data_IF_016160806350
#
_entry.id   IF_016160806350
#
_cell.length_a   1.000
_cell.length_b   1.000
_cell.length_c   1.000
_cell.angle_alpha   90.00
_cell.angle_beta   90.00
_cell.angle_gamma   90.00
#
_symmetry.space_group_name_H-M   'P 1'
#
loop_
_entity.id
_entity.type
_entity.pdbx_description
1 polymer ?
#
# COMPACT_ATOMS: atom_id res chain seq x y z
N UNK A 1 -9.55 -15.27 16.49
CA UNK A 1 -9.36 -13.85 16.37
C UNK A 1 -10.55 -12.89 16.28
N UNK A 2 -10.89 -12.19 17.37
CA UNK A 2 -11.84 -10.83 16.96
C UNK A 2 -11.89 -10.16 15.63
N UNK A 3 -12.98 -10.14 14.53
CA UNK A 3 -12.83 -9.35 13.75
C UNK A 3 -12.25 -8.35 13.61
N UNK A 4 -12.80 -7.09 14.80
CA UNK A 4 -12.68 -5.24 15.03
C UNK A 4 -10.96 -6.04 15.48
N UNK A 5 -10.59 -6.71 16.13
CA UNK A 5 -8.92 -6.87 16.37
C UNK A 5 -8.22 -7.03 15.03
N UNK A 6 -8.41 -7.90 14.04
CA UNK A 6 -7.91 -8.28 12.76
C UNK A 6 -8.12 -6.82 12.30
N UNK A 7 -8.98 -6.33 11.84
CA UNK A 7 -9.40 -4.80 11.27
C UNK A 7 -8.53 -3.55 11.92
N UNK A 8 -8.51 -3.41 13.48
CA UNK A 8 -7.40 -2.80 13.88
C UNK A 8 -6.17 -2.71 13.24
N UNK A 9 -5.97 -3.66 13.45
CA UNK A 9 -4.49 -4.17 13.10
C UNK A 9 -4.19 -3.98 11.52
N UNK A 10 -4.65 -4.62 10.76
CA UNK A 10 -4.67 -3.93 8.91
C UNK A 10 -4.62 -2.88 8.67
N UNK A 11 -5.54 -1.99 9.82
CA UNK A 11 -5.47 -0.46 9.30
C UNK A 11 -3.99 0.12 9.74
N UNK A 12 -3.78 -0.16 10.94
CA UNK A 12 -2.05 0.15 11.52
C UNK A 12 -0.72 -0.59 10.32
N UNK A 13 -1.28 -1.34 10.08
CA UNK A 13 -0.14 -1.70 8.99
C UNK A 13 -0.28 -1.07 7.66
N UNK A 14 -1.82 -0.71 7.44
CA UNK A 14 -1.67 0.00 6.12
C UNK A 14 -1.25 1.11 6.36
N UNK A 15 -1.52 1.77 7.69
CA UNK A 15 -0.81 3.06 7.57
C UNK A 15 0.86 3.27 7.48
N UNK A 16 1.34 2.38 8.37
CA UNK A 16 2.93 2.29 8.44
C UNK A 16 3.51 1.63 7.46
N UNK A 17 2.39 0.97 6.21
CA UNK A 17 2.97 0.62 4.92
C UNK A 17 3.41 2.08 4.27
N UNK A 18 2.24 3.34 4.23
CA UNK A 18 2.11 4.37 3.19
C UNK A 18 3.19 5.26 4.31
N UNK A 19 3.57 5.61 5.10
CA UNK A 19 4.61 5.86 6.24
C UNK A 19 6.05 5.76 5.66
N UNK A 20 6.11 4.37 5.47
CA UNK A 20 7.16 3.91 5.51
C UNK A 20 7.97 3.72 3.73
N UNK A 21 6.77 4.37 2.72
CA UNK A 21 6.48 4.35 1.15
C UNK A 21 7.17 5.79 1.48
N UNK A 22 6.71 6.70 2.26
CA UNK A 22 6.65 8.45 1.88
C UNK A 22 8.45 8.88 2.00
N UNK A 23 8.62 7.41 3.89
CA UNK A 23 10.32 8.01 4.22
C UNK A 23 11.23 6.92 3.22
N UNK A 24 10.90 6.25 3.04
CA UNK A 24 12.07 5.67 1.43
C UNK A 24 11.85 6.56 0.25
N UNK A 25 10.44 7.67 -0.20
CA UNK A 25 10.87 8.04 -1.43
C UNK A 25 11.49 9.52 -1.30
N UNK A 26 11.20 9.92 0.26
CA UNK A 26 11.97 11.35 0.02
C UNK A 26 13.17 11.25 0.85
N UNK A 27 13.92 10.17 1.26
CA UNK A 27 15.13 9.82 1.36
C UNK A 27 15.87 9.05 0.55
N UNK A 28 15.45 8.90 -1.16
CA UNK A 28 15.88 8.63 -2.13
C UNK A 28 15.96 10.23 -3.01
N UNK A 29 15.37 11.34 -2.96
CA UNK A 29 15.41 12.44 -3.73
C UNK A 29 16.45 13.13 -3.13
N UNK A 30 16.57 12.38 -1.57
CA UNK A 30 17.72 13.11 -0.37
C UNK A 30 19.24 12.30 -0.86
N UNK A 31 19.64 12.18 -0.01
CA UNK A 31 20.92 11.91 0.26
C UNK A 31 20.85 9.91 0.21
N UNK A 32 19.77 9.62 0.20
CA UNK A 32 19.84 7.97 0.35
C UNK A 32 19.85 7.13 1.33
N UNK A 33 20.55 7.68 2.51
CA UNK A 33 21.29 6.99 3.38
C UNK A 33 20.05 5.87 4.15
N UNK A 34 18.85 6.90 4.49
CA UNK A 34 17.92 5.93 5.19
C UNK A 34 17.33 4.54 4.40
N UNK A 35 16.88 4.91 2.69
CA UNK A 35 16.32 3.82 2.21
C UNK A 35 17.72 2.91 2.02
N UNK A 36 18.97 3.26 2.42
CA UNK A 36 20.07 2.35 2.21
C UNK A 36 20.26 1.26 3.32
N UNK A 37 19.43 1.80 4.50
CA UNK A 37 19.38 0.86 5.66
C UNK A 37 18.48 -0.36 5.49
N UNK A 38 19.14 -1.81 5.67
CA UNK A 38 18.75 -2.89 5.61
C UNK A 38 17.12 -2.92 6.42
N UNK A 39 17.73 -2.69 7.23
CA UNK A 39 16.28 -2.12 8.59
C UNK A 39 15.20 -1.78 8.01
N UNK A 40 15.29 -0.65 7.42
CA UNK A 40 14.24 0.11 6.75
C UNK A 40 13.58 -0.60 5.23
N UNK A 41 14.39 -1.11 4.62
CA UNK A 41 14.66 -1.85 3.30
C UNK A 41 13.57 -2.89 3.70
N UNK A 42 13.94 -4.39 4.68
CA UNK A 42 13.35 -4.97 5.00
C UNK A 42 11.79 -4.96 5.30
N UNK A 43 12.35 -3.75 6.32
CA UNK A 43 10.80 -3.49 7.49
C UNK A 43 9.44 -3.18 6.44
N UNK A 44 10.40 -2.45 5.43
CA UNK A 44 8.91 -2.15 4.60
C UNK A 44 8.73 -3.37 3.90
N UNK A 45 9.03 -4.36 3.22
CA UNK A 45 8.65 -5.22 2.79
C UNK A 45 8.03 -6.09 2.97
N UNK A 46 8.32 -6.36 4.67
CA UNK A 46 7.41 -7.26 5.46
C UNK A 46 6.29 -6.59 5.74
N UNK A 47 5.99 -5.11 5.81
CA UNK A 47 5.03 -4.41 6.36
C UNK A 47 3.92 -4.82 5.05
N UNK A 48 4.35 -4.74 4.09
CA UNK A 48 3.78 -4.96 2.70
C UNK A 48 3.00 -5.98 2.61
N UNK A 49 4.15 -7.17 3.08
CA UNK A 49 3.46 -9.13 3.22
C UNK A 49 1.95 -8.92 3.93
N UNK A 50 2.18 -8.26 5.44
CA UNK A 50 1.61 -8.38 6.16
C UNK A 50 0.46 -7.41 5.93
N UNK A 51 0.04 -6.42 5.12
CA UNK A 51 -0.85 -5.54 4.92
C UNK A 51 -1.14 -6.83 3.88
N UNK A 52 -1.11 -7.26 3.03
CA UNK A 52 -1.34 -8.39 1.62
C UNK A 52 -2.45 -9.48 2.79
N UNK A 53 -1.57 -10.03 3.51
CA UNK A 53 -2.13 -10.63 4.82
C UNK A 53 -3.10 -10.58 5.00
N UNK A 54 -3.18 -9.33 5.95
CA UNK A 54 -4.59 -8.75 6.79
C UNK A 54 -5.61 -8.48 6.02
N UNK A 55 -5.58 -7.93 4.85
CA UNK A 55 -6.55 -7.80 4.13
C UNK A 55 -7.10 -9.28 3.44
N UNK A 56 -6.07 -10.31 2.72
CA UNK A 56 -7.30 -11.60 2.90
C UNK A 56 -7.40 -12.49 4.23
N UNK A 57 -7.03 -12.40 5.22
CA UNK A 57 -7.44 -12.44 6.33
C UNK A 57 -9.66 -12.42 6.74
N UNK A 58 -9.03 -11.06 7.12
CA UNK A 58 -10.09 -10.03 6.57
C UNK A 58 -11.29 -10.41 5.56
N UNK A 59 -11.19 -10.40 4.45
CA UNK A 59 -11.52 -10.90 3.25
C UNK A 59 -12.46 -12.26 3.52
N UNK A 60 -11.80 -12.88 4.28
CA UNK A 60 -12.26 -14.60 4.96
C UNK A 60 -13.34 -14.99 6.18
N UNK A 61 -12.76 -13.81 6.79
CA UNK A 61 -13.90 -14.09 8.32
C UNK A 61 -15.19 -12.76 7.74
N UNK A 62 -14.59 -12.06 7.01
CA UNK A 62 -15.97 -11.17 6.61
C UNK A 62 -17.17 -12.07 5.45
N UNK A 63 -16.78 -13.02 5.25
CA UNK A 63 -16.91 -13.90 3.98
C UNK A 63 -17.43 -12.71 2.68
N UNK A 64 -17.03 -11.73 2.58
CA UNK A 64 -17.44 -11.39 1.20
C UNK A 64 -16.20 -11.92 0.39
N UNK A 65 -17.06 -11.91 -0.79
CA UNK A 65 -16.64 -12.33 -1.82
C UNK A 65 -16.38 -10.94 -2.79
N UNK A 66 -14.96 -10.84 -3.09
CA UNK A 66 -14.74 -9.89 -3.71
C UNK A 66 -15.45 -9.89 -5.30
N UNK A 67 -15.37 -10.51 -6.05
CA UNK A 67 -16.56 -10.26 -7.29
C UNK A 67 -17.28 -10.23 -7.07
N UNK A 68 -18.43 -9.95 -6.21
CA UNK A 68 -19.75 -9.12 -5.82
C UNK A 68 -19.15 -7.78 -5.56
N UNK A 69 -18.74 -7.97 -4.62
CA UNK A 69 -18.06 -6.28 -4.30
C UNK A 69 -17.27 -5.55 -5.08
N UNK A 70 -17.40 -4.85 -5.93
CA UNK A 70 -16.42 -4.29 -7.06
C UNK A 70 -15.50 -2.94 -6.58
N UNK A 71 -16.22 -2.46 -5.32
CA UNK A 71 -15.03 -1.27 -4.73
C UNK A 71 -14.26 -2.43 -4.28
N UNK A 72 -14.28 -3.56 -3.69
CA UNK A 72 -13.26 -4.07 -3.29
C UNK A 72 -12.17 -4.87 -3.83
N UNK A 73 -12.88 -5.17 -4.98
CA UNK A 73 -11.96 -5.76 -6.21
C UNK A 73 -11.06 -4.49 -6.55
N UNK A 74 -11.37 -3.59 -6.99
CA UNK A 74 -10.61 -2.57 -7.41
C UNK A 74 -9.69 -2.31 -6.24
N UNK A 75 -10.25 -2.33 -5.14
CA UNK A 75 -9.14 -1.80 -3.92
C UNK A 75 -8.11 -3.07 -3.82
N UNK A 76 -8.19 -4.02 -3.92
CA UNK A 76 -7.00 -5.20 -4.12
C UNK A 76 -6.04 -5.18 -5.38
N UNK A 77 -6.98 -4.87 -6.48
CA UNK A 77 -5.88 -4.44 -7.98
C UNK A 77 -5.29 -2.94 -7.37
N UNK A 78 -5.62 -2.11 -6.79
CA UNK A 78 -4.58 -0.99 -6.53
C UNK A 78 -3.58 -1.35 -5.41
N UNK A 79 -4.02 -2.13 -4.42
CA UNK A 79 -2.88 -2.28 -3.45
C UNK A 79 -2.01 -3.01 -4.02
N UNK A 80 -2.02 -3.99 -4.88
CA UNK A 80 -1.07 -4.89 -5.83
C UNK A 80 0.00 -3.72 -6.35
N UNK A 81 -1.04 -2.70 -7.11
CA UNK A 81 -0.20 -1.88 -8.25
C UNK A 81 0.23 -0.70 -7.40
N UNK A 82 -0.21 -0.15 -6.03
CA UNK A 82 0.71 0.42 -4.72
C UNK A 82 1.87 -0.17 -4.67
N UNK A 83 1.97 -1.74 -4.61
CA UNK A 83 3.47 -2.51 -3.56
C UNK A 83 4.00 -2.49 -5.48
N UNK A 84 3.90 -2.78 -6.37
CA UNK A 84 4.90 -2.90 -7.78
C UNK A 84 4.91 -1.59 -8.15
N UNK A 85 4.32 -0.13 -7.96
CA UNK A 85 4.70 1.04 -8.09
C UNK A 85 5.84 1.23 -7.15
N UNK A 86 5.60 0.94 -5.86
CA UNK A 86 6.97 1.11 -4.99
C UNK A 86 8.24 0.43 -4.94
N UNK A 87 7.88 -0.80 -5.79
CA UNK A 87 9.17 -1.50 -5.97
C UNK A 87 9.51 -0.88 -7.48
N UNK A 88 8.93 -0.32 -8.20
CA UNK A 88 9.61 0.25 -9.49
C UNK A 88 10.45 1.62 -9.26
N UNK A 89 9.40 2.55 -8.34
CA UNK A 89 10.56 3.75 -7.89
C UNK A 89 11.23 3.62 -7.08
N UNK A 90 11.99 1.97 -6.60
CA UNK A 90 12.98 2.28 -5.92
C UNK A 90 14.13 1.65 -6.56
N UNK A 91 14.02 1.24 -7.79
CA UNK A 91 15.48 0.67 -8.87
C UNK A 91 15.43 2.26 -9.67
N UNK A 92 14.85 3.22 -10.01
CA UNK A 92 15.30 4.46 -10.17
C UNK A 92 16.23 5.27 -9.80
N UNK A 93 16.71 5.92 -10.85
CA UNK A 93 18.34 6.49 -10.62
C UNK A 93 17.81 7.85 -10.69
N UNK A 94 17.14 8.54 -11.60
CA UNK A 94 17.05 9.70 -12.01
C UNK A 94 15.71 10.58 -11.02
N UNK A 95 16.24 11.45 -10.76
CA UNK A 95 15.14 12.12 -9.43
C UNK A 95 13.95 12.48 -10.17
N UNK A 96 13.27 13.09 -11.33
CA UNK A 96 12.60 13.30 -11.97
C UNK A 96 11.99 11.82 -12.20
N UNK A 97 12.37 10.66 -12.61
CA UNK A 97 11.60 9.23 -12.45
C UNK A 97 11.15 9.23 -10.96
N UNK A 98 11.82 9.31 -10.22
CA UNK A 98 11.43 8.71 -8.56
C UNK A 98 10.06 10.23 -8.04
N UNK A 99 10.41 11.02 -8.53
CA UNK A 99 8.97 12.20 -8.68
C UNK A 99 8.09 11.64 -9.09
N UNK A 100 7.89 11.05 -10.13
CA UNK A 100 6.74 10.93 -11.32
C UNK A 100 6.25 9.51 -10.55
N UNK A 101 7.34 8.81 -10.10
CA UNK A 101 6.52 7.18 -9.34
C UNK A 101 5.70 7.72 -8.16
N UNK A 102 6.50 8.61 -7.39
CA UNK A 102 6.05 8.79 -6.11
C UNK A 102 4.50 9.68 -6.06
N UNK A 103 4.27 10.17 -7.15
CA UNK A 103 3.01 11.01 -7.55
C UNK A 103 2.03 10.41 -8.03
N UNK A 104 2.03 9.70 -8.71
CA UNK A 104 1.52 8.02 -9.30
C UNK A 104 1.02 7.20 -8.06
N UNK A 105 2.43 7.09 -7.52
CA UNK A 105 1.54 6.03 -6.09
C UNK A 105 1.04 6.64 -4.97
N UNK A 106 1.09 8.13 -5.30
CA UNK A 106 0.23 9.18 -3.87
C UNK A 106 -1.12 8.42 -4.60
N UNK A 107 -1.67 9.23 -5.96
CA UNK A 107 -2.95 9.04 -6.42
C UNK A 107 -3.70 7.74 -6.34
N UNK A 108 -2.63 6.65 -6.27
CA UNK A 108 -3.68 5.11 -5.69
C UNK A 108 -3.73 5.03 -4.50
N UNK A 109 -2.63 5.33 -3.39
CA UNK A 109 -3.01 5.35 -2.25
C UNK A 109 -4.29 6.14 -1.85
N UNK A 110 -4.37 7.39 -2.59
CA UNK A 110 -5.84 7.79 -2.50
C UNK A 110 -7.32 7.38 -3.25
N UNK A 111 -6.83 6.93 -4.46
CA UNK A 111 -8.00 6.17 -4.56
C UNK A 111 -8.07 4.64 -3.25
N UNK A 112 -7.20 4.41 -3.17
CA UNK A 112 -7.31 3.09 -2.22
C UNK A 112 -8.16 4.21 -0.97
N UNK A 113 -7.80 5.01 -0.45
CA UNK A 113 -8.29 5.80 0.52
C UNK A 113 -10.28 6.16 0.43
N UNK A 114 -10.33 6.47 -0.81
CA UNK A 114 -11.38 6.54 -1.18
C UNK A 114 -12.73 5.26 -1.60
N UNK A 115 -12.09 4.47 -1.89
CA UNK A 115 -12.81 2.94 -2.39
C UNK A 115 -12.96 2.70 -0.94
N UNK A 116 -11.84 2.89 0.45
CA UNK A 116 -12.13 2.22 1.72
C UNK A 116 -13.36 3.23 2.29
N UNK A 117 -13.63 4.16 2.17
CA UNK A 117 -14.61 5.23 2.90
C UNK A 117 -15.88 5.62 2.00
N UNK A 118 -16.18 5.25 0.82
CA UNK A 118 -17.14 5.69 0.05
C UNK A 118 -17.56 4.54 -0.29
N UNK A 119 -17.16 2.99 -0.14
CA UNK A 119 -17.82 1.64 -0.09
C UNK A 119 -18.20 1.24 -2.16
N UNK A 120 -17.67 2.51 -2.62
CA UNK A 120 -18.83 2.45 -3.92
C UNK A 120 -16.91 2.29 -5.15
N UNK A 121 -17.44 1.84 -5.94
CA UNK A 121 -16.44 1.57 -7.56
C UNK A 121 -15.98 2.46 -7.99
N UNK A 122 -15.02 2.55 -8.82
CA UNK A 122 -14.87 4.03 -9.41
C UNK A 122 -14.46 3.71 -11.31
N UNK A 123 -14.01 2.60 -11.18
CA UNK A 123 -14.47 2.27 -12.51
C UNK A 123 -15.01 1.42 -13.24
N UNK A 124 -15.46 0.62 -12.26
CA UNK A 124 -16.66 -0.89 -12.51
C UNK A 124 -18.25 -0.21 -12.09
#
# INVERSE_FOLDING_TARGET
MDYLAVKHSHMAIALLSVILFYVRSFSRMGSGKIAKNKLVFIGSHSIDTLLLVSALALVFMAKINPLEQLWLLEKIVLVVAYIFIGIKSSKQTQVQAKIIYTIINTLVILAIGYLATSKSALLF
#
